data_IF_398201425292
#
_entry.id   IF_398201425292
#
_cell.length_a   1.000
_cell.length_b   1.000
_cell.length_c   1.000
_cell.angle_alpha   90.00
_cell.angle_beta   90.00
_cell.angle_gamma   90.00
#
_symmetry.space_group_name_H-M   'P 1'
#
loop_
_entity.id
_entity.type
_entity.pdbx_description
1 polymer ?
#
# COMPACT_ATOMS: atom_id res chain seq x y z
N UNK A 1 25.15 -0.70 -0.31
CA UNK A 1 24.63 0.82 -0.91
C UNK A 1 23.90 0.51 -1.90
N UNK A 2 22.72 0.19 -1.75
CA UNK A 2 21.29 0.60 -3.03
C UNK A 2 21.30 2.10 -2.87
N UNK A 3 21.22 2.77 -4.31
CA UNK A 3 21.15 4.21 -4.83
C UNK A 3 19.71 3.84 -4.26
N UNK A 4 18.75 5.22 -4.25
CA UNK A 4 17.43 6.16 -4.23
C UNK A 4 17.43 6.07 -5.18
N UNK A 5 15.78 5.57 -5.64
CA UNK A 5 15.51 5.66 -7.19
C UNK A 5 15.36 7.23 -7.62
N UNK A 6 16.40 7.29 -8.79
CA UNK A 6 16.51 8.78 -10.00
C UNK A 6 15.06 8.82 -10.42
N UNK A 7 15.09 10.25 -10.78
CA UNK A 7 14.27 11.01 -11.46
C UNK A 7 13.75 9.75 -12.95
N UNK A 8 12.15 9.48 -12.48
CA UNK A 8 11.38 9.01 -13.59
C UNK A 8 11.55 7.22 -13.21
N UNK A 9 11.81 7.12 -11.80
CA UNK A 9 11.60 5.54 -11.60
C UNK A 9 10.69 5.23 -11.14
N UNK A 10 9.67 4.31 -11.12
CA UNK A 10 8.45 3.74 -10.15
C UNK A 10 9.53 3.41 -9.02
N UNK A 11 8.30 4.57 -7.83
CA UNK A 11 8.60 3.81 -6.63
C UNK A 11 8.68 2.79 -5.93
N UNK A 12 9.28 1.60 -5.33
CA UNK A 12 8.99 0.90 -5.08
C UNK A 12 8.55 0.58 -3.44
N UNK A 13 8.83 1.70 -2.95
CA UNK A 13 8.47 1.63 -1.38
C UNK A 13 7.90 3.11 -0.91
N UNK A 14 7.31 3.48 0.26
CA UNK A 14 6.65 4.21 1.19
C UNK A 14 6.55 4.08 2.22
N UNK A 15 6.03 5.08 2.97
CA UNK A 15 5.87 5.02 4.55
C UNK A 15 4.64 5.65 4.58
N UNK A 16 3.86 4.94 5.95
CA UNK A 16 3.07 6.07 6.61
C UNK A 16 3.78 6.63 7.85
N UNK A 17 3.55 7.95 8.49
CA UNK A 17 4.21 8.14 9.81
C UNK A 17 3.31 9.07 10.38
N UNK A 18 2.95 9.06 11.86
CA UNK A 18 2.68 9.53 12.45
C UNK A 18 3.10 9.76 14.17
N UNK A 19 2.52 10.38 14.51
CA UNK A 19 3.48 10.42 16.09
C UNK A 19 3.75 9.26 17.10
N UNK A 20 3.41 7.92 16.75
CA UNK A 20 3.48 6.72 17.08
C UNK A 20 4.08 5.19 16.14
N UNK A 21 3.44 5.64 15.10
CA UNK A 21 4.06 4.66 13.60
C UNK A 21 5.05 5.39 12.76
N UNK A 22 5.96 4.74 12.45
CA UNK A 22 6.70 4.15 11.49
C UNK A 22 6.66 3.41 10.38
N UNK A 23 5.39 3.11 9.35
CA UNK A 23 5.33 1.83 8.77
C UNK A 23 5.26 1.88 7.71
N UNK A 24 5.96 1.06 7.14
CA UNK A 24 6.78 0.96 5.84
C UNK A 24 5.83 0.42 4.97
N UNK A 25 5.77 0.13 3.45
CA UNK A 25 5.01 -0.65 2.42
C UNK A 25 5.94 -0.63 1.06
N UNK A 26 5.63 -1.90 0.43
CA UNK A 26 6.08 -1.51 -1.01
C UNK A 26 5.11 -1.82 -2.16
N UNK A 27 5.59 -1.18 -3.34
CA UNK A 27 4.46 -1.29 -4.26
C UNK A 27 4.01 -3.03 -4.48
N UNK A 28 5.03 -4.54 -4.02
CA UNK A 28 4.53 -5.05 -4.52
C UNK A 28 3.39 -6.04 -3.20
N UNK A 29 3.33 -5.45 -2.10
CA UNK A 29 1.91 -5.21 -1.40
C UNK A 29 2.52 -5.70 -0.19
N UNK A 30 3.72 -6.14 0.13
CA UNK A 30 4.59 -6.30 1.67
C UNK A 30 4.27 -4.80 2.55
N UNK A 31 4.19 -5.26 3.53
CA UNK A 31 4.03 -4.22 4.50
C UNK A 31 5.03 -4.52 6.04
N UNK A 32 5.33 -3.48 6.59
CA UNK A 32 5.99 -3.39 7.97
C UNK A 32 7.48 -3.92 7.53
N UNK A 33 8.75 -3.74 6.29
CA UNK A 33 9.37 -4.35 6.13
C UNK A 33 10.37 -3.05 6.14
N UNK A 34 11.77 -3.01 6.46
CA UNK A 34 12.06 -1.68 6.00
C UNK A 34 13.07 -2.18 4.95
N UNK A 35 13.07 -0.94 3.53
CA UNK A 35 13.70 -1.48 2.22
C UNK A 35 15.20 -1.14 2.47
N UNK A 36 15.73 -0.15 3.82
CA UNK A 36 17.11 -0.04 3.93
C UNK A 36 17.61 -0.90 4.55
N UNK A 37 17.68 -1.22 5.92
CA UNK A 37 17.78 -2.69 6.70
C UNK A 37 17.96 -4.08 6.14
N UNK A 38 16.07 -3.99 5.37
CA UNK A 38 16.14 -5.75 5.24
C UNK A 38 15.28 -6.16 7.08
N UNK A 39 15.11 -5.36 7.55
CA UNK A 39 14.65 -5.45 9.24
C UNK A 39 13.33 -5.12 8.84
N UNK A 40 13.26 -5.06 10.42
CA UNK A 40 11.18 -4.75 10.83
C UNK A 40 11.52 -3.15 10.16
N UNK A 41 10.09 -3.28 9.77
CA UNK A 41 9.77 -1.61 8.98
C UNK A 41 8.34 -1.26 9.69
N UNK A 42 7.87 -2.07 10.62
CA UNK A 42 6.69 -1.59 11.80
C UNK A 42 6.82 -1.67 12.99
N UNK A 43 7.69 0.30 13.10
CA UNK A 43 8.18 1.03 14.35
C UNK A 43 6.79 1.54 15.01
N UNK A 44 6.92 1.58 16.08
CA UNK A 44 6.03 1.89 17.29
C UNK A 44 6.74 2.85 18.23
N UNK A 45 5.87 3.96 18.95
CA UNK A 45 6.18 4.51 20.21
C UNK A 45 6.95 6.07 19.22
N UNK A 46 6.81 6.93 20.05
CA UNK A 46 7.42 8.13 19.59
C UNK A 46 9.32 7.61 19.37
N UNK A 47 9.51 6.78 20.11
CA UNK A 47 11.08 6.28 20.09
C UNK A 47 11.53 5.48 18.79
N UNK A 48 10.12 5.21 17.75
CA UNK A 48 10.45 4.51 16.92
C UNK A 48 11.04 2.87 17.33
N UNK A 49 10.44 2.20 17.78
CA UNK A 49 11.07 1.01 18.38
C UNK A 49 10.57 0.00 17.47
N UNK A 50 11.14 -1.23 17.03
CA UNK A 50 10.55 -1.98 16.17
C UNK A 50 9.84 -3.03 16.83
N UNK A 51 8.65 -3.49 16.14
CA UNK A 51 7.45 -3.75 16.56
C UNK A 51 6.94 -5.24 15.85
N UNK A 52 7.28 -4.70 14.42
CA UNK A 52 6.50 -6.18 13.41
C UNK A 52 7.87 -5.72 12.41
N UNK A 53 8.14 -7.36 12.36
CA UNK A 53 9.32 -7.54 11.44
C UNK A 53 8.94 -7.44 9.37
N UNK A 54 7.44 -8.39 9.09
CA UNK A 54 7.14 -7.86 8.19
C UNK A 54 5.50 -8.08 8.33
N UNK A 55 4.54 -8.02 7.25
CA UNK A 55 3.16 -8.44 6.93
C UNK A 55 2.78 -8.66 5.76
N UNK A 56 1.84 -9.43 5.26
CA UNK A 56 1.22 -9.66 4.15
C UNK A 56 -0.22 -10.39 4.27
N UNK A 57 -0.80 -10.04 2.87
CA UNK A 57 -1.85 -11.00 2.86
C UNK A 57 -2.15 -11.88 2.21
N UNK A 58 -2.35 -13.29 3.21
CA UNK A 58 -2.24 -14.65 2.65
C UNK A 58 -3.59 -14.64 1.88
N UNK A 59 -4.16 -15.83 0.92
CA UNK A 59 -5.76 -15.92 0.47
C UNK A 59 -5.42 -17.28 -0.04
N UNK A 60 -6.60 -18.49 0.49
CA UNK A 60 -6.70 -19.41 -0.74
C UNK A 60 -8.06 -20.61 -0.43
N UNK A 61 -8.22 -21.28 -1.44
CA UNK A 61 -9.21 -21.65 -1.68
C UNK A 61 -9.24 -22.41 -3.19
N UNK A 62 -10.24 -23.15 -3.51
CA UNK A 62 -10.22 -24.23 -4.35
C UNK A 62 -11.13 -23.44 -5.85
N UNK A 63 -10.24 -23.88 -6.52
CA UNK A 63 -10.25 -23.27 -8.17
C UNK A 63 -11.25 -24.18 -8.55
N UNK A 64 -12.59 -23.64 -8.77
CA UNK A 64 -13.14 -24.34 -9.90
C UNK A 64 -13.75 -23.91 -11.26
N UNK A 65 -14.07 -25.17 -12.60
CA UNK A 65 -14.66 -23.86 -13.61
C UNK A 65 -13.85 -23.67 -15.12
N UNK A 66 -12.21 -24.74 -15.03
CA UNK A 66 -11.31 -24.25 -15.76
C UNK A 66 -11.05 -25.84 -16.51
N UNK A 67 -10.81 -25.78 -17.55
CA UNK A 67 -10.44 -27.66 -17.75
C UNK A 67 -8.80 -27.86 -17.83
N UNK A 68 -8.40 -28.84 -17.56
CA UNK A 68 -6.68 -29.52 -17.08
C UNK A 68 -6.27 -29.32 -16.02
N UNK A 69 -7.06 -28.43 -14.90
CA UNK A 69 -6.41 -28.19 -13.22
C UNK A 69 -7.57 -27.52 -11.93
N UNK A 70 -8.93 -27.97 -12.68
CA UNK A 70 -9.89 -27.96 -11.83
C UNK A 70 -10.02 -29.20 -10.54
N UNK A 71 -10.35 -28.52 -9.56
CA UNK A 71 -10.17 -28.62 -8.09
C UNK A 71 -8.83 -29.11 -7.78
N UNK A 72 -7.68 -27.71 -7.52
CA UNK A 72 -7.09 -28.23 -6.81
C UNK A 72 -6.88 -26.98 -6.25
N UNK A 73 -6.28 -26.94 -4.54
CA UNK A 73 -6.38 -25.57 -4.23
C UNK A 73 -4.85 -24.94 -4.30
N UNK A 74 -5.14 -23.39 -4.40
CA UNK A 74 -4.52 -22.41 -5.06
C UNK A 74 -4.53 -21.23 -3.48
N UNK A 75 -3.34 -21.24 -3.08
CA UNK A 75 -3.15 -20.37 -2.32
C UNK A 75 -2.05 -18.90 -3.08
N UNK A 76 -2.32 -18.29 -2.49
CA UNK A 76 -1.66 -16.89 -2.99
C UNK A 76 -1.45 -15.91 -2.19
N UNK A 77 -0.70 -14.59 -2.08
CA UNK A 77 -0.53 -13.31 -1.12
C UNK A 77 0.86 -13.54 -0.89
N UNK A 78 1.19 -13.13 0.48
CA UNK A 78 2.43 -12.00 0.85
C UNK A 78 2.67 -12.52 2.36
N UNK A 79 4.07 -13.16 2.35
CA UNK A 79 4.40 -13.21 3.88
C UNK A 79 6.08 -12.67 3.90
N UNK A 80 6.75 -14.02 4.31
CA UNK A 80 8.43 -14.07 3.99
C UNK A 80 8.74 -13.64 2.54
N UNK A 81 8.04 -14.16 1.62
CA UNK A 81 8.13 -14.29 0.39
C UNK A 81 7.18 -13.31 -0.46
N UNK A 82 6.85 -12.84 -1.07
CA UNK A 82 6.46 -12.06 -1.83
C UNK A 82 5.43 -13.04 -3.46
N UNK A 83 4.58 -13.67 -3.61
CA UNK A 83 3.92 -14.01 -4.27
C UNK A 83 3.02 -13.54 -5.92
N UNK A 84 3.31 -11.82 -5.13
CA UNK A 84 2.58 -10.93 -6.15
C UNK A 84 3.57 -10.17 -6.96
N UNK A 85 2.75 -9.38 -8.15
CA UNK A 85 3.68 -8.27 -9.22
C UNK A 85 2.71 -7.00 -8.79
N UNK A 86 3.67 -6.03 -8.81
CA UNK A 86 3.17 -4.68 -8.76
C UNK A 86 1.82 -4.64 -10.16
N UNK A 87 0.70 -3.84 -9.67
CA UNK A 87 -0.07 -3.60 -11.15
C UNK A 87 -1.25 -4.56 -10.84
N UNK A 88 -2.44 -3.84 -11.08
CA UNK A 88 -3.53 -4.05 -11.29
C UNK A 88 -3.79 -5.30 -12.52
N UNK A 89 -5.24 -5.73 -13.02
CA UNK A 89 -5.23 -6.68 -14.11
C UNK A 89 -6.47 -5.86 -14.96
N UNK A 90 -5.81 -5.96 -16.25
CA UNK A 90 -6.75 -5.76 -17.39
C UNK A 90 -7.29 -7.33 -18.55
N UNK A 91 -7.86 -7.51 -19.10
CA UNK A 91 -8.26 -8.20 -19.83
C UNK A 91 -8.04 -7.52 -21.21
N UNK A 92 -7.61 -8.74 -22.02
CA UNK A 92 -7.13 -8.33 -23.56
C UNK A 92 -8.05 -9.41 -24.33
N UNK A 93 -8.76 -9.56 -24.74
CA UNK A 93 -9.45 -10.69 -25.68
C UNK A 93 -9.57 -11.79 -24.13
N UNK A 94 -9.22 -12.55 -24.58
CA UNK A 94 -9.18 -13.50 -23.73
C UNK A 94 -8.27 -14.11 -22.30
N UNK A 95 -7.50 -12.93 -22.70
CA UNK A 95 -6.38 -13.38 -21.84
C UNK A 95 -5.83 -11.89 -20.09
N UNK A 96 -5.47 -12.38 -19.14
CA UNK A 96 -5.03 -11.77 -18.55
C UNK A 96 -4.24 -10.94 -19.10
N UNK A 97 -3.94 -9.37 -18.57
CA UNK A 97 -2.59 -8.81 -18.45
C UNK A 97 -2.32 -8.16 -17.27
N UNK A 98 -1.24 -7.43 -16.84
CA UNK A 98 -0.84 -6.76 -15.77
C UNK A 98 -1.34 -5.02 -16.56
N UNK A 99 -1.78 -4.28 -16.15
CA UNK A 99 -1.99 -3.07 -16.51
C UNK A 99 -0.38 -2.14 -15.63
N UNK A 100 0.22 -1.39 -16.63
CA UNK A 100 1.39 -1.46 -16.53
C UNK A 100 0.85 0.18 -16.09
N UNK A 101 -0.58 1.21 -15.84
CA UNK A 101 -0.12 2.66 -15.85
C UNK A 101 -0.98 2.44 -14.04
N UNK A 102 -0.92 1.06 -13.67
CA UNK A 102 -1.53 0.80 -12.07
C UNK A 102 -0.72 0.71 -11.36
N UNK A 103 0.60 0.26 -12.03
CA UNK A 103 1.73 0.11 -11.24
C UNK A 103 2.48 0.97 -10.39
N UNK A 104 2.82 0.77 -9.01
CA UNK A 104 3.69 2.13 -7.72
C UNK A 104 2.76 1.96 -6.54
N UNK A 105 3.25 2.81 -6.02
CA UNK A 105 2.71 2.97 -4.76
C UNK A 105 2.58 4.63 -4.47
N UNK A 106 1.54 4.96 -4.29
CA UNK A 106 0.20 6.43 -4.72
C UNK A 106 0.56 6.63 -3.06
N UNK A 107 0.91 7.94 -2.75
CA UNK A 107 0.99 8.60 -1.24
C UNK A 107 -0.38 9.96 -1.17
N UNK A 108 -1.16 10.23 -0.69
CA UNK A 108 -1.56 11.77 -0.60
C UNK A 108 -2.07 11.88 0.90
N UNK A 109 -1.36 13.41 1.11
CA UNK A 109 -2.19 13.92 2.36
C UNK A 109 -3.08 15.08 2.34
N UNK A 110 -3.75 14.86 3.17
CA UNK A 110 -5.30 16.23 2.92
C UNK A 110 -4.38 17.46 3.26
N UNK A 111 -3.71 17.41 3.83
CA UNK A 111 -3.19 18.70 3.98
C UNK A 111 -1.93 19.40 2.93
N UNK A 112 -1.89 18.90 2.11
CA UNK A 112 -0.32 18.73 1.59
C UNK A 112 0.13 19.79 0.65
N UNK A 113 -1.05 20.98 0.60
CA UNK A 113 -0.45 22.38 0.50
C UNK A 113 0.38 23.21 1.25
N UNK A 114 -0.46 22.62 2.77
CA UNK A 114 -0.42 23.90 3.79
C UNK A 114 1.42 22.71 4.75
N UNK A 115 1.66 21.36 4.20
CA UNK A 115 2.63 20.70 5.06
C UNK A 115 3.89 21.75 4.93
N UNK A 116 4.60 21.98 6.04
CA UNK A 116 5.99 22.65 6.32
C UNK A 116 7.34 22.11 5.57
N UNK A 117 8.28 22.82 5.84
CA UNK A 117 9.11 22.50 5.42
C UNK A 117 9.89 21.54 6.05
N UNK A 118 9.43 21.56 7.21
CA UNK A 118 10.14 20.73 8.20
C UNK A 118 9.57 19.33 8.40
N UNK A 119 8.27 19.26 8.00
CA UNK A 119 7.73 17.96 7.84
C UNK A 119 8.15 17.24 6.32
N UNK A 120 8.74 17.76 5.19
CA UNK A 120 9.11 17.40 4.27
C UNK A 120 10.34 16.78 4.45
N UNK A 121 11.31 17.66 5.03
CA UNK A 121 12.61 17.10 5.60
C UNK A 121 12.57 16.19 6.23
N UNK A 122 12.12 16.26 7.48
CA UNK A 122 11.74 14.71 8.13
C UNK A 122 11.07 13.60 7.63
N UNK A 123 9.85 13.69 6.39
CA UNK A 123 10.19 12.54 5.43
C UNK A 123 11.25 12.37 4.75
N UNK A 124 11.98 13.24 4.30
CA UNK A 124 12.93 13.03 3.59
C UNK A 124 13.91 12.71 3.72
N UNK A 125 14.69 12.62 5.05
CA UNK A 125 15.41 12.03 6.35
C UNK A 125 15.21 10.51 6.33
N UNK A 126 13.50 10.30 6.59
CA UNK A 126 13.66 8.63 6.35
C UNK A 126 13.42 8.00 4.69
N UNK A 127 13.17 8.97 4.36
CA UNK A 127 12.74 8.03 2.44
C UNK A 127 14.38 8.13 1.60
N UNK A 128 14.93 9.14 2.52
CA UNK A 128 16.56 9.05 1.53
C UNK A 128 17.76 8.61 2.71
N UNK A 129 17.35 8.16 3.90
CA UNK A 129 18.39 7.58 4.68
C UNK A 129 19.58 8.51 4.62
N UNK A 130 19.14 9.70 4.98
CA UNK A 130 19.77 10.64 5.28
C UNK A 130 19.71 12.06 6.38
N UNK A 131 20.35 12.66 7.22
CA UNK A 131 20.26 13.62 8.27
C UNK A 131 19.45 14.79 7.93
N UNK A 132 18.72 15.43 8.45
CA UNK A 132 17.53 16.21 8.09
C UNK A 132 18.36 17.63 7.35
N UNK A 133 19.86 17.48 8.13
CA UNK A 133 20.27 19.24 7.58
C UNK A 133 20.76 18.94 5.77
N UNK A 134 20.87 17.22 5.74
CA UNK A 134 21.64 17.17 4.32
C UNK A 134 20.44 17.08 3.44
N UNK A 135 19.04 17.50 3.72
CA UNK A 135 17.60 17.79 2.97
C UNK A 135 17.85 18.95 2.26
N UNK A 136 18.19 18.90 1.13
CA UNK A 136 18.18 20.44 0.31
C UNK A 136 16.63 21.29 -0.39
N UNK A 137 16.66 21.97 -0.39
CA UNK A 137 15.47 22.43 -0.98
C UNK A 137 15.23 21.93 -2.29
N UNK A 138 15.77 21.37 -2.98
CA UNK A 138 15.49 20.91 -4.10
C UNK A 138 14.99 19.66 -3.62
N UNK A 139 15.65 18.76 -3.08
CA UNK A 139 14.30 17.67 -2.49
C UNK A 139 13.26 18.11 -1.99
N UNK A 140 12.93 18.92 -1.14
CA UNK A 140 11.81 19.56 -0.52
C UNK A 140 10.74 19.64 -1.70
N UNK A 141 11.02 20.55 -2.70
CA UNK A 141 10.37 20.79 -4.04
C UNK A 141 9.99 19.66 -5.07
N UNK A 142 11.49 18.64 -4.70
CA UNK A 142 10.63 17.50 -5.61
C UNK A 142 9.67 16.33 -4.71
N UNK A 143 9.46 16.57 -3.50
CA UNK A 143 8.83 15.55 -2.68
C UNK A 143 7.09 16.57 -2.89
N UNK A 144 7.02 18.12 -2.81
CA UNK A 144 6.20 18.85 -2.76
C UNK A 144 5.25 18.35 -4.68
N UNK A 145 5.89 18.26 -5.25
CA UNK A 145 5.70 17.88 -6.60
C UNK A 145 4.82 16.72 -6.41
N UNK A 146 5.57 15.35 -5.58
CA UNK A 146 5.32 14.19 -5.71
C UNK A 146 3.69 14.33 -5.11
N UNK A 147 3.78 14.69 -4.11
CA UNK A 147 2.34 14.93 -3.28
C UNK A 147 0.92 15.94 -4.48
N UNK A 148 1.70 16.71 -4.96
CA UNK A 148 0.85 17.51 -5.80
C UNK A 148 -0.09 16.76 -7.73
N UNK A 149 1.10 16.07 -7.50
CA UNK A 149 1.35 15.36 -8.76
C UNK A 149 -0.05 14.13 -8.24
N UNK A 150 0.36 13.44 -7.01
CA UNK A 150 -0.67 12.14 -6.61
C UNK A 150 -2.06 12.87 -5.75
N UNK A 151 -2.13 13.81 -5.76
CA UNK A 151 -3.00 14.32 -5.41
C UNK A 151 -4.44 14.53 -6.85
N UNK A 152 -3.68 15.19 -7.62
CA UNK A 152 -4.02 15.47 -9.36
C UNK A 152 -4.50 14.16 -9.69
N UNK A 153 -3.92 13.42 -10.02
CA UNK A 153 -3.63 11.75 -10.50
C UNK A 153 -4.03 11.06 -9.76
N UNK A 154 -4.94 10.98 -8.85
CA UNK A 154 -5.08 10.01 -7.77
C UNK A 154 -6.00 8.72 -8.32
N UNK A 155 -5.67 7.44 -8.50
CA UNK A 155 -5.63 6.42 -9.41
C UNK A 155 -7.09 5.80 -9.25
N UNK A 156 -8.08 6.37 -8.98
CA UNK A 156 -9.65 6.24 -8.43
C UNK A 156 -10.29 5.27 -9.35
N UNK A 157 -9.34 5.43 -11.10
CA UNK A 157 -10.10 4.28 -12.11
C UNK A 157 -9.15 2.52 -11.27
N UNK A 158 -8.65 2.33 -10.73
CA UNK A 158 -7.73 1.33 -10.08
C UNK A 158 -8.41 0.56 -9.11
N UNK A 159 -9.02 1.79 -8.38
CA UNK A 159 -9.98 1.55 -6.73
C UNK A 159 -9.55 2.09 -5.76
N UNK A 160 -8.44 2.73 -5.99
CA UNK A 160 -7.87 3.84 -4.61
C UNK A 160 -9.45 4.54 -3.90
N UNK A 161 -9.56 4.70 -3.09
CA UNK A 161 -10.43 5.23 -2.52
C UNK A 161 -10.76 7.25 -2.77
N UNK A 162 -11.98 7.32 -2.63
CA UNK A 162 -12.15 8.96 -2.71
C UNK A 162 -13.00 8.94 -1.82
N UNK A 163 -12.96 10.30 -1.18
CA UNK A 163 -14.00 11.17 -0.73
C UNK A 163 -15.40 11.59 -1.32
N UNK A 164 -16.38 10.73 -1.46
CA UNK A 164 -17.25 10.79 -2.39
C UNK A 164 -18.72 12.27 -1.35
N UNK A 165 -18.61 13.52 -1.64
CA UNK A 165 -19.15 14.06 -0.83
C UNK A 165 -20.90 14.42 -0.95
N UNK A 166 -21.02 13.84 -2.31
CA UNK A 166 -22.97 14.17 -3.15
C UNK A 166 -23.01 12.07 -2.75
N UNK A 167 -22.23 11.55 -2.32
CA UNK A 167 -22.88 9.99 -2.47
C UNK A 167 -23.26 9.40 -3.67
N UNK A 168 -22.98 9.47 -4.90
CA UNK A 168 -23.46 9.41 -6.49
C UNK A 168 -22.54 8.10 -6.68
N UNK A 169 -21.38 7.41 -6.09
CA UNK A 169 -20.66 6.94 -6.26
C UNK A 169 -19.31 7.03 -7.60
N UNK A 170 -19.12 7.97 -8.15
CA UNK A 170 -18.18 8.56 -8.91
C UNK A 170 -17.54 9.82 -8.43
N UNK A 171 -16.19 9.44 -8.83
CA UNK A 171 -15.44 10.34 -8.81
C UNK A 171 -15.38 11.33 -9.26
N UNK A 172 -15.91 12.73 -9.11
CA UNK A 172 -16.04 14.11 -9.22
C UNK A 172 -15.44 15.28 -8.82
N UNK A 173 -14.04 15.32 -8.63
CA UNK A 173 -13.88 16.67 -7.87
C UNK A 173 -14.15 17.92 -8.51
N UNK A 174 -14.67 18.91 -7.65
CA UNK A 174 -14.43 19.85 -8.26
C UNK A 174 -13.09 20.85 -8.01
N UNK A 175 -12.33 21.24 -9.19
CA UNK A 175 -10.67 21.29 -9.12
C UNK A 175 -10.75 22.69 -9.02
N UNK A 176 -9.66 23.19 -8.25
CA UNK A 176 -9.25 24.46 -8.07
C UNK A 176 -8.27 25.41 -9.79
N UNK A 177 -8.35 26.35 -9.68
CA UNK A 177 -7.35 27.38 -10.77
C UNK A 177 -6.05 26.27 -11.30
N UNK A 178 -5.73 25.51 -10.76
CA UNK A 178 -4.25 24.95 -11.08
C UNK A 178 -4.75 23.21 -10.96
N UNK A 179 -6.08 22.73 -10.90
CA UNK A 179 -6.38 21.52 -11.42
C UNK A 179 -6.42 20.47 -10.35
N UNK A 180 -6.84 20.80 -8.90
CA UNK A 180 -6.45 19.89 -7.36
C UNK A 180 -8.09 20.17 -7.35
N UNK A 181 -8.24 18.83 -6.81
CA UNK A 181 -9.45 18.51 -6.10
C UNK A 181 -9.01 19.60 -4.83
N UNK A 182 -10.97 20.46 -4.28
CA UNK A 182 -11.03 21.15 -3.40
C UNK A 182 -11.65 20.04 -2.64
N UNK A 183 -11.32 19.85 -1.44
CA UNK A 183 -12.14 19.29 -0.29
C UNK A 183 -13.49 19.95 0.03
N UNK A 184 -13.33 20.98 0.31
CA UNK A 184 -14.58 21.47 0.74
C UNK A 184 -15.58 21.83 -0.48
N UNK A 185 -15.31 21.32 -1.72
CA UNK A 185 -16.37 21.89 -2.19
C UNK A 185 -16.36 20.65 -3.35
N UNK A 186 -15.74 19.70 -3.51
CA UNK A 186 -16.48 18.53 -4.12
C UNK A 186 -15.43 17.26 -3.61
N UNK A 187 -15.69 15.63 -4.34
CA UNK A 187 -14.37 14.82 -3.96
C UNK A 187 -13.09 15.09 -3.58
N UNK A 188 -12.79 14.31 -3.01
CA UNK A 188 -10.91 14.33 -3.28
C UNK A 188 -10.89 13.30 -2.83
N UNK A 189 -9.37 12.92 -3.00
CA UNK A 189 -8.13 11.90 -2.62
C UNK A 189 -8.64 11.29 -1.42
N UNK A 190 -8.16 9.93 -1.07
CA UNK A 190 -7.75 9.04 -0.32
C UNK A 190 -9.01 8.86 0.85
N UNK A 191 -8.71 8.90 2.09
CA UNK A 191 -9.77 8.14 3.27
C UNK A 191 -10.34 9.44 3.70
N UNK A 192 -11.36 9.48 4.12
CA UNK A 192 -12.25 10.79 4.79
C UNK A 192 -11.83 11.03 5.81
N UNK A 193 -10.54 12.27 6.13
CA UNK A 193 -10.35 12.73 7.77
C UNK A 193 -8.93 12.44 7.62
N UNK A 194 -8.23 11.17 7.00
CA UNK A 194 -6.87 10.65 7.56
C UNK A 194 -6.32 11.13 6.81
N UNK A 195 -4.81 11.13 7.48
CA UNK A 195 -3.79 12.38 7.57
C UNK A 195 -2.74 12.11 6.03
N UNK A 196 -2.62 11.05 6.30
CA UNK A 196 -1.98 10.00 5.20
C UNK A 196 -2.98 9.01 4.86
N UNK A 197 -2.84 8.91 3.55
CA UNK A 197 -2.97 7.63 2.38
C UNK A 197 -2.44 7.20 1.37
N UNK A 198 -2.02 6.02 2.01
CA UNK A 198 -1.24 4.74 0.54
C UNK A 198 -1.91 4.10 -0.03
N UNK A 199 -1.91 4.02 -1.76
CA UNK A 199 -2.83 3.33 -2.30
C UNK A 199 -1.62 2.17 -3.11
N UNK A 200 -2.16 0.90 -3.06
CA UNK A 200 -1.44 0.32 -4.06
C UNK A 200 -2.29 -0.95 -4.94
N UNK A 201 -1.70 -1.11 -5.94
CA UNK A 201 -2.70 -2.58 -6.40
C UNK A 201 -1.52 -3.43 -7.11
N UNK A 202 -1.74 -4.75 -6.60
CA UNK A 202 -0.93 -5.81 -6.55
C UNK A 202 -1.92 -7.34 -7.31
N UNK A 203 -0.96 -8.34 -8.15
CA UNK A 203 -1.78 -9.19 -8.82
C UNK A 203 -0.87 -10.70 -8.52
N UNK A 204 -1.71 -11.63 -9.01
CA UNK A 204 -0.82 -13.42 -8.87
C UNK A 204 -0.31 -13.79 -10.19
N UNK A 205 -0.85 -12.78 -11.32
CA UNK A 205 -0.25 -13.72 -12.70
C UNK A 205 1.13 -14.06 -12.99
N UNK A 206 2.38 -13.85 -11.78
CA UNK A 206 3.33 -13.92 -11.87
C UNK A 206 3.58 -15.60 -11.37
N UNK A 207 2.94 -16.27 -12.44
CA UNK A 207 3.35 -18.20 -11.99
C UNK A 207 4.50 -18.63 -11.02
N UNK A 208 6.15 -17.66 -11.46
CA UNK A 208 7.20 -17.74 -11.01
C UNK A 208 7.41 -17.54 -9.70
N UNK A 209 6.71 -16.26 -8.96
CA UNK A 209 6.55 -15.91 -8.09
C UNK A 209 5.52 -16.70 -7.41
N UNK A 210 4.43 -16.57 -7.51
CA UNK A 210 3.44 -17.78 -6.77
C UNK A 210 3.87 -19.21 -6.99
N UNK A 211 4.43 -19.91 -7.28
CA UNK A 211 5.23 -21.10 -6.98
C UNK A 211 6.27 -20.96 -6.08
N UNK A 212 7.19 -20.01 -5.99
CA UNK A 212 8.11 -20.06 -5.21
C UNK A 212 7.69 -19.35 -3.75
N UNK A 213 6.21 -18.83 -3.66
CA UNK A 213 5.65 -18.23 -2.00
C UNK A 213 5.07 -20.08 -1.81
N UNK A 214 3.94 -20.49 -2.31
CA UNK A 214 3.12 -21.40 -1.85
C UNK A 214 3.52 -22.64 -2.36
N UNK A 215 3.97 -23.14 -3.53
CA UNK A 215 3.48 -24.05 -4.79
C UNK A 215 2.73 -24.34 -5.38
N UNK A 216 1.99 -23.40 -5.40
CA UNK A 216 0.83 -23.37 -6.49
C UNK A 216 0.24 -22.36 -7.81
N UNK A 217 -0.06 -22.60 -8.22
CA UNK A 217 -0.54 -21.97 -9.48
C UNK A 217 -0.92 -20.27 -9.54
N UNK A 218 -1.03 -19.19 -9.77
CA UNK A 218 -1.81 -18.27 -9.97
C UNK A 218 -3.05 -18.30 -9.99
N UNK A 219 -4.03 -17.69 -9.62
CA UNK A 219 -5.85 -17.84 -9.76
C UNK A 219 -6.26 -16.63 -10.61
N UNK A 220 -5.18 -15.59 -10.84
CA UNK A 220 -5.96 -14.57 -11.82
C UNK A 220 -6.69 -13.40 -10.77
N UNK A 221 -5.91 -13.00 -10.05
CA UNK A 221 -6.73 -12.51 -8.77
C UNK A 221 -5.76 -11.17 -8.47
N UNK A 222 -6.35 -9.61 -8.33
CA UNK A 222 -5.93 -8.73 -8.06
C UNK A 222 -6.36 -8.14 -6.84
N UNK A 223 -5.37 -7.59 -6.19
CA UNK A 223 -5.63 -7.23 -4.55
C UNK A 223 -5.66 -5.66 -4.84
N UNK A 224 -5.79 -4.81 -3.93
CA UNK A 224 -5.89 -3.39 -3.76
C UNK A 224 -6.37 -3.40 -2.28
N UNK A 225 -4.56 -2.13 -2.08
CA UNK A 225 -4.29 -2.13 -0.65
C UNK A 225 -4.52 -0.98 0.21
N UNK A 226 -5.47 -0.35 0.37
CA UNK A 226 -5.26 1.19 0.81
C UNK A 226 -4.44 1.08 2.16
N UNK A 227 -3.63 1.47 2.84
CA UNK A 227 -3.36 1.77 4.25
C UNK A 227 -3.28 3.32 4.26
N UNK A 228 -4.16 3.65 5.64
CA UNK A 228 -4.03 5.41 5.93
C UNK A 228 -3.93 5.74 7.68
N UNK A 229 -3.85 6.75 8.17
CA UNK A 229 -3.21 6.36 9.28
C UNK A 229 -4.07 8.38 9.86
N UNK A 230 -4.65 8.55 11.22
CA UNK A 230 -5.00 9.98 11.65
C UNK A 230 -3.65 10.35 12.44
N UNK A 231 -3.71 11.44 12.67
CA UNK A 231 -3.20 12.44 13.68
C UNK A 231 -4.18 13.38 14.31
N UNK A 232 -4.12 13.09 15.44
CA UNK A 232 -5.07 13.87 16.27
C UNK A 232 -4.79 13.92 17.96
N UNK A 233 -5.33 13.93 18.73
CA UNK A 233 -5.38 14.13 19.63
C UNK A 233 -6.03 13.24 20.68
N UNK A 234 -6.77 12.08 19.97
CA UNK A 234 -7.68 11.00 20.26
C UNK A 234 -6.56 9.67 20.54
N UNK A 235 -5.59 9.50 21.18
CA UNK A 235 -4.50 8.32 21.48
C UNK A 235 -4.84 7.15 20.13
N UNK A 236 -6.25 6.37 20.51
CA UNK A 236 -6.32 5.39 20.09
C UNK A 236 -6.66 5.28 18.66
N UNK A 237 -7.10 6.32 17.84
CA UNK A 237 -6.95 6.78 16.41
C UNK A 237 -5.64 6.96 16.08
N UNK A 238 -4.79 8.08 16.55
CA UNK A 238 -3.11 8.12 16.56
C UNK A 238 -2.37 7.36 16.32
N UNK A 239 -2.94 6.51 17.67
CA UNK A 239 -2.06 5.40 17.53
C UNK A 239 -1.79 4.01 16.38
N UNK A 240 -2.44 4.26 15.31
CA UNK A 240 -3.03 3.23 14.81
C UNK A 240 -2.99 3.15 13.60
N UNK A 241 -2.49 2.37 12.86
CA UNK A 241 -2.17 1.98 11.13
C UNK A 241 -3.80 1.51 10.71
N UNK A 242 -4.30 1.69 9.72
CA UNK A 242 -5.63 0.86 9.50
C UNK A 242 -4.95 0.35 7.59
N UNK A 243 -5.65 -0.36 7.65
CA UNK A 243 -5.58 -1.29 6.57
C UNK A 243 -6.63 -1.97 5.80
N UNK A 244 -7.33 -1.86 4.41
CA UNK A 244 -7.99 -2.32 3.69
C UNK A 244 -8.10 -3.24 2.52
N UNK A 245 -8.12 -4.20 2.35
CA UNK A 245 -8.25 -4.87 1.35
C UNK A 245 -9.28 -5.51 0.45
N UNK A 246 -8.63 -4.88 -0.95
CA UNK A 246 -10.10 -5.78 -1.73
C UNK A 246 -9.24 -6.60 -2.84
N UNK A 247 -9.98 -7.63 -2.59
CA UNK A 247 -9.60 -9.31 -3.18
C UNK A 247 -10.60 -8.93 -5.00
N UNK A 248 -10.33 -9.11 -5.82
CA UNK A 248 -10.84 -9.02 -7.10
C UNK A 248 -10.70 -9.89 -7.80
N UNK A 249 -11.68 -11.18 -7.99
CA UNK A 249 -11.32 -12.30 -8.74
C UNK A 249 -11.83 -11.72 -10.22
N UNK A 250 -10.52 -11.88 -11.26
CA UNK A 250 -10.27 -11.31 -12.69
C UNK A 250 -10.34 -12.79 -13.18
N UNK A 251 -10.19 -13.60 -13.31
CA UNK A 251 -10.31 -14.63 -13.88
C UNK A 251 -11.75 -15.47 -14.14
N UNK A 252 -11.86 -16.29 -14.95
CA UNK A 252 -13.24 -17.10 -15.02
C UNK A 252 -13.28 -18.33 -14.55
N UNK A 253 -12.76 -18.38 -13.29
CA UNK A 253 -12.83 -19.56 -12.20
C UNK A 253 -13.76 -18.87 -11.31
N UNK A 254 -14.53 -19.72 -10.56
CA UNK A 254 -15.01 -19.70 -9.36
C UNK A 254 -13.98 -20.36 -8.51
N UNK A 255 -13.99 -19.26 -7.33
CA UNK A 255 -13.25 -19.71 -6.29
C UNK A 255 -13.98 -20.07 -5.06
N UNK A 256 -13.42 -21.28 -4.85
CA UNK A 256 -14.73 -22.30 -3.39
C UNK A 256 -13.80 -21.93 -2.68
N UNK A 257 -14.34 -21.82 -1.42
CA UNK A 257 -14.22 -21.98 0.53
C UNK A 257 -13.00 -20.83 0.35
N UNK A 258 -13.07 -19.73 0.22
CA UNK A 258 -11.89 -19.00 0.55
C UNK A 258 -11.55 -18.29 1.67
N UNK A 259 -10.68 -18.55 1.95
CA UNK A 259 -9.75 -18.08 3.17
C UNK A 259 -9.04 -16.67 2.98
N UNK A 260 -8.79 -16.15 4.40
CA UNK A 260 -8.11 -15.08 4.22
C UNK A 260 -7.02 -15.49 5.33
N UNK A 261 -5.91 -14.74 5.50
CA UNK A 261 -5.17 -14.71 6.94
C UNK A 261 -4.48 -13.53 6.62
N UNK A 262 -4.38 -12.63 7.79
CA UNK A 262 -3.32 -11.32 7.76
C UNK A 262 -1.91 -12.52 7.98
N UNK A 263 -1.00 -12.36 7.78
CA UNK A 263 0.47 -12.48 7.77
C UNK A 263 1.30 -11.65 8.58
N UNK A 264 1.27 -11.86 9.94
CA UNK A 264 1.99 -10.51 10.46
C UNK A 264 3.37 -11.38 11.31
N UNK A 265 4.77 -11.11 11.09
CA UNK A 265 5.65 -11.49 12.30
C UNK A 265 6.35 -10.33 12.90
N UNK A 266 5.32 -9.96 14.10
CA UNK A 266 5.63 -9.55 15.15
C UNK A 266 7.17 -9.92 15.48
N UNK A 267 7.85 -8.57 15.77
CA UNK A 267 9.46 -8.25 16.41
C UNK A 267 9.37 -7.75 17.69
N UNK A 268 8.63 -8.12 19.06
CA UNK A 268 8.61 -7.36 20.01
C UNK A 268 9.99 -7.87 21.04
N UNK A 269 10.73 -7.56 21.03
CA UNK A 269 11.98 -7.89 21.57
C UNK A 269 12.79 -9.18 20.95
N UNK A 270 12.16 -10.30 21.10
CA UNK A 270 13.33 -11.38 20.87
C UNK A 270 12.34 -12.48 19.96
N UNK A 271 12.88 -12.74 18.72
CA UNK A 271 11.63 -13.85 18.10
C UNK A 271 11.19 -14.62 18.45
N UNK A 272 11.82 -15.27 19.42
CA UNK A 272 11.56 -16.69 20.28
C UNK A 272 10.55 -16.52 21.52
N UNK A 273 10.24 -15.55 21.78
CA UNK A 273 9.72 -15.03 23.07
C UNK A 273 8.28 -13.99 22.45
N UNK A 274 8.08 -13.76 20.94
CA UNK A 274 6.61 -13.26 21.05
C UNK A 274 5.24 -13.91 21.32
N UNK A 275 4.59 -13.18 22.15
CA UNK A 275 3.22 -13.52 22.17
C UNK A 275 1.76 -12.78 21.05
N UNK A 276 1.04 -13.59 21.01
CA UNK A 276 0.42 -13.01 20.02
C UNK A 276 -1.08 -12.98 20.72
N UNK A 277 -2.03 -12.06 20.53
CA UNK A 277 -3.02 -12.09 21.20
C UNK A 277 -4.61 -11.44 20.16
N UNK A 278 -5.43 -11.97 20.72
CA UNK A 278 -6.75 -11.18 19.44
C UNK A 278 -7.67 -11.11 20.38
N UNK A 279 -8.82 -10.32 20.62
CA UNK A 279 -9.72 -10.00 21.16
C UNK A 279 -11.09 -10.01 20.34
N UNK A 280 -11.08 -11.33 19.75
CA UNK A 280 -12.09 -12.02 18.28
C UNK A 280 -13.08 -12.26 19.70
#
# INVERSE_FOLDING_TARGET
>A
MKSAPVKGALIGYDFLHNDYWLFWANYEGQTAHDPYTGSSGGYFTPARLPVIYTEGLLWGGFLRGIPAESDTPRVGGISYRIGTDPGGIIRIDDHLEVNGLSKGIFKVHKNWQNLSNQYFKRELSISLHKQEDEITDYDVNSIRKRYAKNWKEWPVQWGAPFNDVNDNGIYDPVIDEQGYPQIDQGDYPGIAGADETLFMVVNDLNEARVKAHTGTLPVGVELQITLWNYQNTFWPLSSAVFKRYVLINKSNATIDSMYFQLFADPDVGDYSDDLVGCDS
#
